data_IF_690332785710
#
_entry.id   IF_690332785710
#
_cell.length_a   1.000
_cell.length_b   1.000
_cell.length_c   1.000
_cell.angle_alpha   90.00
_cell.angle_beta   90.00
_cell.angle_gamma   90.00
#
_symmetry.space_group_name_H-M   'P 1'
#
loop_
_entity.id
_entity.type
_entity.pdbx_description
1 polymer ?
#
# COMPACT_ATOMS: atom_id res chain seq x y z
N UNK A 1 10.13 -11.67 7.08
CA UNK A 1 9.06 -11.86 5.75
C UNK A 1 9.52 -13.12 4.95
N UNK A 2 8.41 -13.38 3.92
CA UNK A 2 8.99 -14.45 3.24
C UNK A 2 9.59 -14.26 1.95
N UNK A 3 10.47 -15.25 1.44
CA UNK A 3 11.04 -15.27 0.22
C UNK A 3 10.48 -15.63 -0.78
N UNK A 4 9.54 -16.48 -0.63
CA UNK A 4 8.80 -17.35 -1.77
C UNK A 4 7.54 -16.38 -2.05
N UNK A 5 7.05 -15.46 -1.46
CA UNK A 5 5.60 -14.50 -1.53
C UNK A 5 5.96 -13.33 -1.47
N UNK A 6 6.35 -12.33 -2.35
CA UNK A 6 7.13 -11.42 -1.59
C UNK A 6 6.58 -10.57 -3.27
N UNK A 7 6.01 -8.64 -2.47
CA UNK A 7 5.23 -8.08 -3.26
C UNK A 7 6.34 -6.35 -3.39
N UNK A 8 7.13 -5.91 -4.08
CA UNK A 8 7.21 -4.50 -3.79
C UNK A 8 6.23 -3.72 -4.70
N UNK A 9 5.96 -2.78 -3.92
CA UNK A 9 5.21 -1.64 -5.20
C UNK A 9 5.92 -0.12 -5.03
N UNK A 10 5.53 0.51 -5.76
CA UNK A 10 5.59 1.99 -5.28
C UNK A 10 4.87 2.87 -6.21
N UNK A 11 4.19 3.59 -5.36
CA UNK A 11 3.52 4.61 -6.25
C UNK A 11 2.31 5.27 -5.32
N UNK A 12 1.51 5.55 -5.73
CA UNK A 12 0.71 6.72 -5.54
C UNK A 12 -0.65 6.52 -4.28
N UNK A 13 -1.07 6.62 -3.29
CA UNK A 13 -2.39 6.08 -2.55
C UNK A 13 -3.21 6.58 -3.38
N UNK A 14 -4.36 6.03 -3.73
CA UNK A 14 -5.83 6.38 -4.26
C UNK A 14 -6.57 7.25 -3.91
N UNK A 15 -6.52 7.08 -2.21
CA UNK A 15 -7.78 7.61 -1.36
C UNK A 15 -7.13 7.69 -0.29
N UNK A 16 -7.68 8.14 0.61
CA UNK A 16 -7.42 8.02 1.97
C UNK A 16 -7.43 6.68 2.46
N UNK A 17 -6.81 5.98 3.78
CA UNK A 17 -6.76 4.93 4.23
C UNK A 17 -8.06 4.65 4.89
N UNK A 18 -8.78 3.78 4.89
CA UNK A 18 -10.00 3.22 5.76
C UNK A 18 -9.75 2.51 7.02
N UNK A 19 -10.14 2.72 7.56
CA UNK A 19 -10.13 1.59 8.84
C UNK A 19 -11.04 0.92 8.36
N UNK A 20 -10.68 -0.36 8.70
CA UNK A 20 -11.67 -1.35 8.35
C UNK A 20 -12.22 -2.08 10.16
N UNK A 21 -10.86 -1.90 10.86
CA UNK A 21 -11.51 -2.47 12.06
C UNK A 21 -10.59 -1.60 12.89
N UNK A 22 -10.84 -1.73 14.63
CA UNK A 22 -9.91 -0.79 15.24
C UNK A 22 -10.04 -1.19 16.54
N UNK A 23 -9.47 -2.46 16.54
CA UNK A 23 -9.97 -3.13 18.36
C UNK A 23 -8.30 -2.57 19.22
N UNK A 24 -8.62 -2.72 20.39
CA UNK A 24 -7.90 -2.31 21.40
C UNK A 24 -6.12 -3.04 20.89
N UNK A 25 -6.53 -4.31 20.49
CA UNK A 25 -5.23 -4.90 19.75
C UNK A 25 -4.75 -5.27 18.65
N UNK A 26 -5.59 -4.29 18.20
CA UNK A 26 -5.28 -4.72 16.44
C UNK A 26 -6.06 -3.64 15.49
N UNK A 27 -5.79 -3.07 14.66
CA UNK A 27 -6.48 -2.48 13.63
C UNK A 27 -6.02 -2.48 12.52
N UNK A 28 -7.14 -2.17 11.37
CA UNK A 28 -6.58 -3.32 10.47
C UNK A 28 -6.92 -1.98 9.19
N UNK A 29 -6.03 -1.89 8.29
CA UNK A 29 -6.45 -0.88 7.33
C UNK A 29 -6.15 -1.10 6.04
N UNK A 30 -7.66 -0.56 5.06
CA UNK A 30 -7.01 -1.01 3.60
C UNK A 30 -7.21 0.29 3.01
N UNK A 31 -6.14 0.03 1.80
CA UNK A 31 -6.08 1.12 0.91
C UNK A 31 -5.96 1.13 -0.30
N UNK A 32 -5.88 1.32 -1.26
CA UNK A 32 -5.45 1.59 -2.84
C UNK A 32 -4.18 1.83 -3.89
N UNK A 33 -3.26 1.24 -3.95
CA UNK A 33 -2.28 1.96 -4.33
C UNK A 33 -1.77 2.13 -6.03
N UNK A 34 -1.66 3.00 -6.81
CA UNK A 34 -1.41 2.60 -8.20
C UNK A 34 -0.06 3.14 -8.76
N UNK A 35 0.04 2.18 -9.00
CA UNK A 35 1.69 1.69 -10.16
C UNK A 35 1.35 1.97 -11.54
N UNK A 36 2.35 3.08 -11.72
CA UNK A 36 2.51 3.57 -13.26
C UNK A 36 3.62 3.02 -14.19
N UNK A 37 3.61 2.18 -15.30
CA UNK A 37 4.02 2.21 -15.98
C UNK A 37 4.32 2.35 -17.43
N UNK A 38 5.37 2.68 -18.15
CA UNK A 38 5.06 3.21 -19.23
C UNK A 38 6.21 2.23 -20.59
N UNK A 39 5.85 1.84 -21.10
CA UNK A 39 5.62 1.12 -22.02
C UNK A 39 6.17 1.84 -23.34
N UNK A 40 6.65 0.92 -24.23
CA UNK A 40 6.28 1.14 -26.00
C UNK A 40 5.13 0.41 -26.57
N UNK A 41 4.71 0.82 -27.31
CA UNK A 41 3.65 -0.31 -27.20
C UNK A 41 3.80 -0.74 -29.00
N UNK A 42 3.48 -1.58 -29.63
CA UNK A 42 3.68 -2.14 -30.95
C UNK A 42 3.86 -0.92 -32.26
N UNK A 43 3.39 -0.17 -31.75
CA UNK A 43 3.52 1.32 -33.04
C UNK A 43 5.15 2.15 -32.75
N UNK A 44 5.57 1.85 -31.68
CA UNK A 44 6.73 2.42 -31.34
C UNK A 44 6.22 3.29 -30.23
N UNK A 45 5.02 3.94 -29.66
CA UNK A 45 4.44 4.92 -29.18
C UNK A 45 4.53 4.53 -27.69
N UNK A 46 4.60 5.77 -26.83
CA UNK A 46 4.93 5.76 -25.58
C UNK A 46 3.72 5.16 -24.85
N UNK A 47 3.29 4.47 -24.11
CA UNK A 47 2.07 4.24 -23.48
C UNK A 47 2.61 4.11 -22.15
N UNK A 48 1.45 5.07 -21.15
CA UNK A 48 1.49 4.56 -19.73
C UNK A 48 0.11 3.70 -18.97
N UNK A 49 0.53 2.96 -18.18
CA UNK A 49 -0.82 1.77 -17.55
C UNK A 49 -0.56 1.99 -16.52
N UNK A 50 -1.78 2.42 -15.97
CA UNK A 50 -1.92 2.27 -14.32
C UNK A 50 -2.79 1.13 -13.67
N UNK A 51 -1.91 0.38 -12.41
CA UNK A 51 -2.87 -0.70 -12.55
C UNK A 51 -2.90 0.05 -10.69
N UNK A 52 -4.51 -0.33 -10.41
CA UNK A 52 -4.86 -0.40 -8.73
C UNK A 52 -4.49 -1.56 -8.26
N UNK A 53 -4.03 -1.51 -6.81
CA UNK A 53 -3.33 -2.56 -5.89
C UNK A 53 -4.51 -2.32 -4.71
N UNK A 54 -4.98 -3.52 -4.33
CA UNK A 54 -5.69 -3.49 -2.94
C UNK A 54 -4.56 -3.84 -1.95
N UNK A 55 -4.62 -3.36 -1.07
CA UNK A 55 -3.64 -3.47 -0.09
C UNK A 55 -4.33 -3.63 1.48
N UNK A 56 -4.00 -4.15 2.38
CA UNK A 56 -4.35 -4.44 3.80
C UNK A 56 -3.03 -4.29 4.47
N UNK A 57 -3.22 -3.73 5.68
CA UNK A 57 -2.34 -3.22 6.60
C UNK A 57 -3.05 -3.85 7.84
N UNK A 58 -1.73 -4.37 8.75
CA UNK A 58 -2.76 -4.71 10.32
C UNK A 58 -1.59 -4.34 11.60
N UNK A 59 -2.08 -3.72 12.12
CA UNK A 59 -1.51 -3.58 13.96
C UNK A 59 -0.39 -2.33 13.42
N UNK A 60 0.84 -2.52 13.93
CA UNK A 60 1.45 -1.00 13.75
C UNK A 60 1.11 -0.35 12.29
N UNK A 61 1.78 -1.60 11.58
CA UNK A 61 1.53 -0.42 10.02
C UNK A 61 0.28 0.04 9.98
N UNK A 62 -0.26 -0.65 10.34
CA UNK A 62 -1.70 0.15 10.22
C UNK A 62 -2.05 1.29 10.81
N UNK A 63 -1.60 1.24 11.96
CA UNK A 63 -1.79 2.27 12.92
C UNK A 63 -1.01 3.70 12.08
N UNK A 64 0.38 3.49 11.51
CA UNK A 64 1.40 4.23 10.85
C UNK A 64 0.74 5.05 9.65
N UNK A 65 -0.28 4.20 8.81
CA UNK A 65 -0.92 4.16 7.32
C UNK A 65 -1.92 5.36 7.88
N UNK A 66 -2.51 4.89 8.96
CA UNK A 66 -3.78 5.67 9.82
C UNK A 66 -3.34 7.21 9.36
N UNK A 67 -1.99 7.42 10.63
CA UNK A 67 -1.40 8.53 11.05
C UNK A 67 -0.65 9.57 10.17
N UNK A 68 0.20 8.72 9.04
CA UNK A 68 0.74 9.31 8.20
C UNK A 68 0.32 9.37 6.68
N UNK A 69 -0.55 8.47 6.50
CA UNK A 69 -0.80 8.51 4.70
C UNK A 69 -1.95 9.28 4.52
N UNK A 70 -2.04 9.41 3.42
CA UNK A 70 -2.95 10.04 2.81
C UNK A 70 -3.36 10.69 1.42
N UNK A 71 -4.42 10.26 0.43
CA UNK A 71 -4.67 10.00 -0.76
C UNK A 71 -4.05 11.03 -1.30
N UNK A 72 -3.00 10.53 -2.30
CA UNK A 72 -1.70 11.39 -2.87
C UNK A 72 -0.39 11.09 -2.97
N UNK A 73 -0.09 10.31 -1.31
CA UNK A 73 0.95 10.18 -0.88
C UNK A 73 1.85 8.90 -2.02
N UNK A 74 3.11 9.22 -1.85
CA UNK A 74 3.84 8.47 -2.65
C UNK A 74 4.65 7.52 -2.04
N UNK A 75 4.60 6.24 -1.62
CA UNK A 75 5.22 5.75 -1.02
C UNK A 75 5.37 4.21 -1.73
N UNK A 76 6.57 3.68 -0.73
CA UNK A 76 7.78 2.01 -1.42
C UNK A 76 6.45 1.35 -0.55
N UNK A 77 6.18 0.13 -0.50
CA UNK A 77 5.53 -0.92 0.36
C UNK A 77 6.06 -2.10 -0.53
N UNK A 78 6.46 -3.20 0.68
CA UNK A 78 6.22 -4.63 0.62
C UNK A 78 5.78 -5.47 1.38
N UNK A 79 5.12 -6.46 0.97
CA UNK A 79 4.28 -7.25 1.29
C UNK A 79 4.16 -8.76 0.70
N UNK A 80 2.90 -9.12 1.09
CA UNK A 80 2.90 -10.09 0.55
C UNK A 80 1.38 -10.45 -0.16
N UNK A 81 1.30 -11.24 -1.37
CA UNK A 81 -0.05 -11.48 -2.19
C UNK A 81 -0.53 -12.24 -1.03
N UNK A 82 -2.08 -12.02 -0.61
CA UNK A 82 -3.12 -13.12 -0.20
C UNK A 82 -4.32 -13.56 -0.24
N UNK A 83 -5.24 -14.65 -1.21
CA UNK A 83 -6.24 -14.34 -1.77
C UNK A 83 -7.40 -14.92 -0.28
N UNK A 84 -8.17 -13.96 -0.13
CA UNK A 84 -9.31 -14.91 1.21
C UNK A 84 -10.37 -14.97 0.51
N UNK A 85 -11.56 -15.75 0.69
CA UNK A 85 -12.41 -16.37 0.60
C UNK A 85 -13.64 -15.03 1.27
N UNK A 86 -14.82 -14.79 0.74
CA UNK A 86 -15.84 -14.26 1.68
C UNK A 86 -16.75 -14.08 1.08
N UNK A 87 -18.14 -14.38 1.68
CA UNK A 87 -19.38 -14.02 1.07
C UNK A 87 -19.92 -12.90 0.69
N UNK A 88 -20.57 -12.61 -0.65
CA UNK A 88 -20.87 -11.45 -1.16
C UNK A 88 -22.51 -10.72 -0.55
N UNK A 89 -22.88 -10.09 -0.58
CA UNK A 89 -24.70 -9.55 -0.24
C UNK A 89 -25.76 -10.54 -0.85
N UNK A 90 -24.88 -11.19 -2.31
CA UNK A 90 -26.17 -12.41 -2.64
C UNK A 90 -25.96 -13.21 -2.05
N UNK A 91 -25.06 -13.55 -2.00
CA UNK A 91 -24.83 -14.91 -0.72
C UNK A 91 -24.16 -16.16 -1.43
N UNK A 92 -22.84 -15.26 -2.63
CA UNK A 92 -22.34 -15.67 -3.33
C UNK A 92 -20.64 -15.60 -2.79
N UNK A 93 -20.01 -16.86 -3.15
CA UNK A 93 -18.36 -16.59 -2.41
C UNK A 93 -17.86 -16.64 -3.51
N UNK A 94 -16.95 -15.51 -2.95
CA UNK A 94 -16.40 -14.88 -3.78
C UNK A 94 -14.68 -15.17 -3.13
N UNK A 95 -13.55 -14.30 -4.14
CA UNK A 95 -12.38 -14.33 -3.96
C UNK A 95 -11.82 -12.82 -4.15
N UNK A 96 -10.79 -12.52 -3.28
CA UNK A 96 -10.37 -11.31 -3.62
C UNK A 96 -8.90 -11.57 -3.38
N UNK A 97 -7.93 -11.15 -4.11
CA UNK A 97 -6.90 -11.32 -3.61
C UNK A 97 -6.00 -9.55 -3.33
N UNK A 98 -5.10 -9.72 -2.20
CA UNK A 98 -5.19 -8.44 -1.91
C UNK A 98 -3.52 -8.42 -1.21
N UNK A 99 -2.67 -7.38 -1.43
CA UNK A 99 -1.02 -7.46 -0.61
C UNK A 99 -1.60 -6.75 1.02
N UNK A 100 -0.76 -7.95 1.68
CA UNK A 100 -0.73 -7.56 2.99
C UNK A 100 0.23 -6.87 3.19
N UNK A 101 0.40 -5.57 3.56
CA UNK A 101 1.54 -4.84 3.46
C UNK A 101 2.87 -5.11 5.18
N UNK A 102 3.66 -5.26 4.73
CA UNK A 102 4.68 -5.73 5.86
C UNK A 102 5.42 -4.28 6.31
N UNK A 103 5.76 -3.76 5.36
CA UNK A 103 6.89 -3.02 5.28
C UNK A 103 6.28 -1.58 4.57
N UNK A 104 6.39 -0.45 5.30
CA UNK A 104 6.41 0.69 4.24
C UNK A 104 7.48 1.73 4.29
N UNK A 105 7.87 2.72 3.68
CA UNK A 105 8.73 3.49 2.85
C UNK A 105 8.08 4.74 2.61
N UNK A 106 7.97 6.01 3.18
CA UNK A 106 7.32 7.17 2.36
C UNK A 106 8.54 8.20 1.62
N UNK A 107 7.82 8.10 0.67
CA UNK A 107 8.59 8.63 -0.65
C UNK A 107 8.63 10.07 -1.00
N UNK A 108 7.85 10.69 0.10
CA UNK A 108 7.91 12.07 -0.01
C UNK A 108 6.14 12.33 -0.69
N UNK A 109 5.82 12.98 -0.71
CA UNK A 109 4.75 12.94 -1.41
C UNK A 109 4.37 14.17 -1.88
N UNK A 110 3.58 15.26 -1.35
CA UNK A 110 3.43 15.83 -1.74
C UNK A 110 4.22 16.94 -1.41
N UNK A 111 4.69 17.75 -2.10
CA UNK A 111 5.49 18.21 -2.32
C UNK A 111 5.18 19.32 -1.39
N UNK A 112 6.30 19.31 -0.75
CA UNK A 112 6.30 20.20 0.25
C UNK A 112 6.61 21.17 -0.09
N UNK A 113 6.96 21.92 0.64
CA UNK A 113 7.24 23.52 0.20
C UNK A 113 8.88 23.25 0.59
N UNK A 114 9.17 22.78 0.05
CA UNK A 114 10.90 22.99 0.24
C UNK A 114 11.65 22.35 1.25
N UNK A 115 10.95 21.57 1.91
CA UNK A 115 11.53 20.84 2.87
C UNK A 115 12.46 20.02 2.09
N UNK A 116 13.97 20.09 2.42
CA UNK A 116 14.43 19.45 1.84
C UNK A 116 14.93 17.99 2.02
N UNK A 117 14.04 17.62 3.06
CA UNK A 117 14.50 16.26 3.71
C UNK A 117 13.76 15.22 2.75
N UNK A 118 15.30 14.50 2.39
CA UNK A 118 14.58 14.00 0.72
C UNK A 118 14.72 12.71 1.38
N UNK A 119 15.10 12.19 2.67
CA UNK A 119 15.28 11.19 3.33
C UNK A 119 14.06 9.95 3.59
N UNK A 120 13.88 9.20 3.16
CA UNK A 120 12.07 8.67 3.14
C UNK A 120 12.57 8.19 4.73
N UNK A 121 11.15 7.99 5.40
CA UNK A 121 11.51 7.59 6.59
C UNK A 121 10.54 5.45 6.67
N UNK A 122 11.16 4.38 6.87
CA UNK A 122 11.05 3.30 6.43
C UNK A 122 10.46 2.84 7.68
N UNK A 123 9.35 2.17 7.79
CA UNK A 123 8.55 1.74 9.05
C UNK A 123 7.99 0.36 8.70
N UNK A 124 8.57 -0.71 9.34
CA UNK A 124 8.26 -1.94 9.18
C UNK A 124 7.15 -2.65 10.51
N UNK A 125 6.66 -3.61 9.98
CA UNK A 125 5.99 -4.28 10.83
C UNK A 125 6.99 -4.82 11.76
N UNK A 126 8.02 -5.16 11.48
CA UNK A 126 8.27 -6.46 12.77
C UNK A 126 10.28 -4.87 13.53
N UNK A 127 9.60 -3.55 13.29
CA UNK A 127 11.03 -3.27 13.82
C UNK A 127 9.74 -1.94 14.53
N UNK A 128 10.78 -1.50 15.52
CA UNK A 128 10.39 -0.25 16.11
C UNK A 128 10.85 1.06 15.17
N UNK A 129 10.05 1.75 15.28
CA UNK A 129 10.33 3.19 14.50
C UNK A 129 11.60 3.23 14.83
N UNK A 130 12.69 4.02 13.94
CA UNK A 130 13.43 4.31 14.26
C UNK A 130 13.83 5.76 15.45
N UNK A 131 12.80 6.27 15.36
CA UNK A 131 12.63 7.60 16.61
C UNK A 131 11.65 7.23 17.78
#
# INVERSE_FOLDING_TARGET
MSKTNSVRLIGHLGQDPKLVSNSETSSVVSFSIATNETFKNAQGMKETRTEWHNIVAFGRVANLIIQYCKRGEFIMLNGRLQTRQYTNKEGQQRYVTEIISEEILFLGGKKSDGSNTDEPMMISADDKPPF
#
